data_IF_269519637282
#
_entry.id   IF_269519637282
#
_cell.length_a   1.000
_cell.length_b   1.000
_cell.length_c   1.000
_cell.angle_alpha   90.00
_cell.angle_beta   90.00
_cell.angle_gamma   90.00
#
_symmetry.space_group_name_H-M   'P 1'
#
loop_
_entity.id
_entity.type
_entity.pdbx_description
1 polymer ?
#
# COMPACT_ATOMS: atom_id res chain seq x y z
N UNK A 1 -24.16 -48.22 -28.48
CA UNK A 1 -23.87 -47.16 -27.17
C UNK A 1 -22.80 -46.23 -27.01
N UNK A 2 -23.09 -45.14 -26.88
CA UNK A 2 -22.10 -44.32 -26.80
C UNK A 2 -21.29 -44.46 -24.98
N UNK A 3 -19.97 -44.83 -25.01
CA UNK A 3 -19.38 -44.35 -23.24
C UNK A 3 -18.86 -43.20 -23.33
N UNK A 4 -19.87 -42.97 -22.55
CA UNK A 4 -19.61 -40.97 -21.72
C UNK A 4 -18.15 -41.47 -21.63
N UNK A 5 -17.11 -40.36 -21.88
CA UNK A 5 -15.88 -39.76 -21.14
C UNK A 5 -15.72 -39.27 -19.68
N UNK A 6 -15.94 -39.98 -18.64
CA UNK A 6 -16.05 -39.60 -17.86
C UNK A 6 -14.82 -38.87 -17.27
N UNK A 7 -13.76 -38.56 -17.47
CA UNK A 7 -12.37 -38.17 -17.47
C UNK A 7 -12.23 -36.57 -18.02
N UNK A 8 -13.57 -36.19 -18.49
CA UNK A 8 -13.77 -35.12 -18.94
C UNK A 8 -15.03 -34.07 -18.30
N UNK A 9 -15.29 -34.75 -17.21
CA UNK A 9 -16.71 -34.16 -16.29
C UNK A 9 -15.57 -33.09 -15.20
N UNK A 10 -15.42 -31.77 -15.55
CA UNK A 10 -15.42 -31.02 -14.52
C UNK A 10 -16.75 -31.02 -13.51
N UNK A 11 -16.21 -31.16 -12.21
CA UNK A 11 -16.74 -31.80 -11.09
C UNK A 11 -17.16 -30.04 -10.56
N UNK A 12 -18.36 -30.19 -10.02
CA UNK A 12 -18.87 -28.46 -9.31
C UNK A 12 -17.58 -28.29 -8.32
N UNK A 13 -16.93 -29.25 -7.53
CA UNK A 13 -15.98 -28.65 -6.90
C UNK A 13 -14.49 -28.28 -7.49
N UNK A 14 -14.46 -29.05 -8.74
CA UNK A 14 -12.89 -28.36 -9.40
C UNK A 14 -13.32 -26.92 -9.74
N UNK A 15 -14.67 -26.81 -10.14
CA UNK A 15 -14.86 -25.40 -10.72
C UNK A 15 -15.06 -24.69 -9.38
N UNK A 16 -15.26 -24.98 -8.40
CA UNK A 16 -15.26 -23.80 -6.64
C UNK A 16 -13.76 -23.87 -6.34
N UNK A 17 -12.83 -24.50 -6.65
CA UNK A 17 -11.49 -24.48 -6.70
C UNK A 17 -10.94 -24.02 -7.31
N UNK A 18 -11.07 -23.42 -8.27
CA UNK A 18 -10.36 -22.53 -9.46
C UNK A 18 -10.69 -20.98 -9.05
N UNK A 19 -12.14 -21.09 -9.15
CA UNK A 19 -13.15 -19.68 -8.30
C UNK A 19 -12.04 -19.07 -6.94
N UNK A 20 -12.18 -20.40 -5.84
CA UNK A 20 -11.17 -20.14 -4.92
C UNK A 20 -9.28 -20.00 -5.36
N UNK A 21 -8.81 -20.14 -5.79
CA UNK A 21 -7.37 -20.15 -5.98
C UNK A 21 -7.57 -18.61 -7.04
N UNK A 22 -8.10 -18.70 -7.72
CA UNK A 22 -8.02 -16.99 -8.56
C UNK A 22 -8.79 -16.29 -7.44
N UNK A 23 -9.78 -16.10 -6.63
CA UNK A 23 -9.98 -15.24 -5.53
C UNK A 23 -8.84 -14.56 -4.40
N UNK A 24 -7.89 -15.83 -4.15
CA UNK A 24 -6.80 -15.64 -3.29
C UNK A 24 -6.11 -15.13 -4.37
N UNK A 25 -5.15 -15.58 -5.91
CA UNK A 25 -3.95 -15.06 -6.31
C UNK A 25 -4.78 -13.52 -6.31
N UNK A 26 -5.67 -12.76 -6.45
CA UNK A 26 -6.56 -11.55 -6.47
C UNK A 26 -5.97 -10.56 -5.16
N UNK A 27 -6.81 -11.57 -4.22
CA UNK A 27 -6.22 -10.54 -2.85
C UNK A 27 -5.01 -10.78 -2.11
N UNK A 28 -3.88 -11.31 -2.86
CA UNK A 28 -2.60 -11.39 -2.40
C UNK A 28 -2.30 -10.98 -3.39
N UNK A 29 -2.40 -9.92 -4.72
CA UNK A 29 -1.95 -9.32 -5.57
C UNK A 29 -2.08 -7.44 -5.14
N UNK A 30 -3.82 -7.57 -4.61
CA UNK A 30 -4.04 -6.24 -3.74
C UNK A 30 -3.45 -6.10 -2.62
N UNK A 31 -3.05 -6.73 -1.71
CA UNK A 31 -2.09 -7.05 -0.46
C UNK A 31 -1.08 -6.18 -1.12
N UNK A 32 -0.42 -7.09 -2.04
CA UNK A 32 1.11 -6.46 -2.68
C UNK A 32 1.35 -5.20 -3.02
N UNK A 33 0.07 -4.74 -3.50
CA UNK A 33 0.25 -3.53 -4.11
C UNK A 33 -0.01 -2.38 -3.32
N UNK A 34 -1.08 -2.58 -2.16
CA UNK A 34 -0.79 -1.45 -1.04
C UNK A 34 0.09 -1.57 -0.07
N UNK A 35 0.86 -2.81 -0.20
CA UNK A 35 2.05 -2.26 0.84
C UNK A 35 3.21 -2.23 -0.23
N UNK A 36 3.37 -2.36 -1.17
CA UNK A 36 4.02 -1.46 -2.33
C UNK A 36 3.96 0.02 -1.88
N UNK A 37 2.66 0.40 -2.31
CA UNK A 37 2.06 1.96 -2.18
C UNK A 37 2.94 2.54 -0.84
N UNK A 38 2.01 2.08 0.05
CA UNK A 38 3.01 2.16 1.59
C UNK A 38 4.19 2.33 2.17
N UNK A 39 4.71 1.62 1.36
CA UNK A 39 6.37 1.53 1.52
C UNK A 39 6.82 2.30 0.71
N UNK A 40 6.35 2.95 -0.33
CA UNK A 40 6.89 4.26 -1.41
C UNK A 40 6.70 5.20 -0.69
N UNK A 41 5.29 5.35 0.09
CA UNK A 41 5.02 6.60 1.09
C UNK A 41 6.25 6.52 1.96
N UNK A 42 6.19 6.14 2.71
CA UNK A 42 6.41 5.95 3.70
C UNK A 42 8.66 6.25 3.50
N UNK A 43 8.53 5.76 2.53
CA UNK A 43 9.90 5.85 2.11
C UNK A 43 10.47 7.76 1.60
N UNK A 44 9.50 7.89 0.83
CA UNK A 44 9.43 9.90 0.42
C UNK A 44 9.40 10.32 1.61
N UNK A 45 8.24 10.25 2.41
CA UNK A 45 8.03 11.05 3.65
C UNK A 45 9.26 11.03 4.59
N UNK A 46 10.36 9.94 4.87
CA UNK A 46 11.39 9.99 5.78
C UNK A 46 12.61 10.41 4.97
N UNK A 47 12.64 10.32 3.89
CA UNK A 47 13.57 11.25 3.10
C UNK A 47 13.75 12.61 3.30
N UNK A 48 12.15 13.17 3.21
CA UNK A 48 12.42 14.54 3.27
C UNK A 48 12.58 14.87 4.81
N UNK A 49 11.67 13.93 5.58
CA UNK A 49 12.07 14.47 7.03
C UNK A 49 13.43 14.02 7.75
N UNK A 50 14.14 13.16 6.83
CA UNK A 50 15.72 13.42 7.02
C UNK A 50 16.71 14.65 6.27
N UNK A 51 15.99 14.88 5.06
CA UNK A 51 16.86 15.96 4.42
C UNK A 51 16.66 17.08 5.37
N UNK A 52 14.86 17.71 5.81
CA UNK A 52 15.02 18.92 6.69
C UNK A 52 15.55 18.76 8.28
N UNK A 53 16.23 17.57 8.73
CA UNK A 53 16.21 17.26 9.81
C UNK A 53 17.89 17.50 10.00
N UNK A 54 18.58 16.91 8.47
CA UNK A 54 20.07 17.51 8.36
C UNK A 54 20.05 19.29 8.48
N UNK A 55 19.43 19.85 7.22
CA UNK A 55 18.95 21.56 7.31
C UNK A 55 18.99 22.05 8.82
N UNK A 56 17.86 21.33 9.54
CA UNK A 56 18.06 21.82 11.25
C UNK A 56 19.93 21.56 11.90
N UNK A 57 19.99 20.68 11.82
CA UNK A 57 21.39 20.42 12.50
C UNK A 57 22.71 21.59 12.01
N UNK A 58 22.44 21.62 10.66
CA UNK A 58 23.52 23.01 10.16
C UNK A 58 23.08 24.24 10.28
N UNK A 59 21.95 24.70 10.73
CA UNK A 59 21.51 26.06 11.21
C UNK A 59 21.17 26.61 9.46
N UNK A 60 20.46 25.72 8.25
CA UNK A 60 19.86 26.61 7.21
C UNK A 60 18.40 26.61 7.11
N UNK A 61 17.93 25.31 7.66
CA UNK A 61 16.55 25.26 7.66
C UNK A 61 15.59 26.80 8.21
N UNK A 62 14.25 26.77 7.39
CA UNK A 62 13.76 27.75 8.19
C UNK A 62 12.78 27.50 8.94
N UNK A 63 11.80 28.45 9.76
CA UNK A 63 10.49 27.64 10.11
C UNK A 63 9.61 27.29 9.36
N UNK A 64 9.56 27.45 7.94
CA UNK A 64 8.41 26.95 7.37
C UNK A 64 9.00 25.21 6.69
N UNK A 65 10.25 25.05 6.89
CA UNK A 65 11.01 23.98 7.02
C UNK A 65 10.68 23.15 8.34
N UNK A 66 10.78 23.55 9.38
CA UNK A 66 10.44 22.60 10.52
C UNK A 66 9.16 22.55 10.87
N UNK A 67 8.18 23.58 10.51
CA UNK A 67 6.62 23.10 10.15
C UNK A 67 6.31 22.18 9.38
N UNK A 68 7.02 22.25 7.72
CA UNK A 68 7.07 20.79 6.96
C UNK A 68 7.45 19.98 7.85
N UNK A 69 8.57 19.60 8.35
CA UNK A 69 8.97 18.35 9.19
C UNK A 69 7.95 18.19 10.19
N UNK A 70 7.34 19.08 11.00
CA UNK A 70 6.35 18.32 12.13
C UNK A 70 5.03 17.57 11.51
N UNK A 71 4.84 18.29 10.72
CA UNK A 71 3.76 18.17 9.85
C UNK A 71 3.62 16.74 9.57
N UNK A 72 5.37 16.45 8.55
CA UNK A 72 5.59 15.20 7.68
C UNK A 72 5.60 14.05 8.98
N UNK A 73 6.10 14.27 9.81
CA UNK A 73 6.46 13.28 11.27
C UNK A 73 5.01 12.55 11.93
N UNK A 74 3.65 13.63 11.95
CA UNK A 74 2.40 13.13 11.43
C UNK A 74 1.91 12.27 10.64
N UNK A 75 1.95 12.62 9.72
CA UNK A 75 1.79 11.48 8.34
C UNK A 75 2.92 10.16 8.03
N UNK A 76 4.08 10.07 8.24
CA UNK A 76 4.70 9.20 8.73
C UNK A 76 4.17 7.98 9.66
N UNK A 77 3.86 8.46 10.91
CA UNK A 77 3.20 7.66 11.85
C UNK A 77 1.68 6.67 11.14
N UNK A 78 1.29 8.03 10.74
CA UNK A 78 -0.39 7.52 9.66
C UNK A 78 -0.25 6.57 8.91
N UNK A 79 0.76 6.78 8.21
CA UNK A 79 1.59 5.76 6.97
C UNK A 79 2.16 4.21 7.32
N UNK A 80 3.13 4.54 8.63
CA UNK A 80 3.16 3.24 9.35
C UNK A 80 2.17 2.67 10.17
N UNK A 81 1.37 3.15 10.31
CA UNK A 81 0.06 2.45 11.24
C UNK A 81 -0.50 1.60 10.23
N UNK A 82 -0.61 2.17 8.83
CA UNK A 82 -1.87 1.66 7.55
C UNK A 82 -0.96 0.17 7.39
N UNK A 83 0.67 0.44 7.13
CA UNK A 83 1.43 -0.43 7.02
C UNK A 83 1.14 -1.93 8.16
N UNK A 84 1.63 -1.24 9.00
CA UNK A 84 1.55 -2.40 10.38
C UNK A 84 -0.15 -3.44 10.28
N UNK A 85 -1.48 -2.03 9.49
CA UNK A 85 -2.47 -2.65 9.70
C UNK A 85 -2.63 -3.82 8.66
N UNK A 86 -1.72 -3.50 7.29
CA UNK A 86 -2.19 -4.54 6.24
C UNK A 86 -1.38 -5.67 6.45
N UNK A 87 -0.64 -5.76 7.31
CA UNK A 87 0.33 -6.75 7.83
C UNK A 87 -0.32 -8.01 8.50
N UNK A 88 -1.86 -6.99 9.11
CA UNK A 88 -2.69 -8.24 9.72
C UNK A 88 -3.93 -8.80 9.08
N UNK A 89 -3.93 -8.66 7.66
CA UNK A 89 -4.86 -8.56 6.46
C UNK A 89 -5.10 -10.35 6.27
N UNK A 90 -4.23 -11.01 6.51
CA UNK A 90 -4.11 -12.30 5.89
C UNK A 90 -4.45 -13.32 7.23
N UNK A 91 -4.62 -12.75 8.32
CA UNK A 91 -5.09 -12.82 9.91
C UNK A 91 -6.74 -13.01 10.32
N UNK A 92 -7.22 -12.35 9.09
CA UNK A 92 -8.47 -11.90 9.15
C UNK A 92 -9.55 -13.28 8.92
N UNK A 93 -10.56 -13.56 9.67
CA UNK A 93 -11.50 -14.76 9.45
C UNK A 93 -12.11 -14.56 7.63
N UNK A 94 -12.04 -13.57 7.41
CA UNK A 94 -12.52 -13.05 5.95
C UNK A 94 -11.80 -12.79 4.86
N UNK A 95 -10.47 -13.01 5.41
CA UNK A 95 -9.23 -13.80 4.11
C UNK A 95 -9.63 -15.34 3.71
N UNK A 96 -9.57 -15.00 2.40
CA UNK A 96 -9.37 -14.11 1.33
C UNK A 96 -10.28 -13.93 0.49
N UNK A 97 -11.87 -14.50 0.58
CA UNK A 97 -12.52 -13.78 0.27
C UNK A 97 -13.39 -13.10 0.54
N UNK A 98 -13.33 -11.98 1.54
CA UNK A 98 -13.61 -10.68 1.68
C UNK A 98 -12.86 -9.84 2.81
N UNK A 99 -11.59 -9.82 2.33
CA UNK A 99 -10.89 -8.77 3.07
C UNK A 99 -11.31 -7.71 3.84
N UNK A 100 -11.23 -6.91 4.35
CA UNK A 100 -11.36 -5.52 5.22
C UNK A 100 -10.25 -4.49 5.52
N UNK A 101 -10.25 -3.75 4.27
CA UNK A 101 -8.82 -3.21 4.12
C UNK A 101 -8.79 -2.19 5.30
N UNK A 102 -7.77 -2.30 5.73
CA UNK A 102 -7.73 -0.61 6.33
C UNK A 102 -7.80 0.59 5.33
N UNK A 103 -8.10 1.52 6.09
CA UNK A 103 -8.24 2.95 5.56
C UNK A 103 -6.75 3.60 5.23
N UNK A 104 -6.60 3.88 3.83
CA UNK A 104 -5.42 4.19 3.19
C UNK A 104 -5.28 5.79 3.82
N UNK A 105 -4.12 6.36 4.30
CA UNK A 105 -3.83 7.41 4.69
C UNK A 105 -3.92 8.42 3.61
N UNK A 106 -4.29 9.74 4.15
CA UNK A 106 -3.93 11.17 2.93
C UNK A 106 -2.53 11.22 2.18
N UNK A 107 -2.06 10.87 1.25
CA UNK A 107 -1.02 11.37 0.84
C UNK A 107 -0.50 12.74 0.74
N UNK A 108 0.60 13.21 2.37
CA UNK A 108 1.12 14.40 1.85
C UNK A 108 1.78 15.21 0.67
N UNK A 109 1.66 16.63 1.14
CA UNK A 109 2.15 17.38 -0.12
C UNK A 109 3.64 17.23 0.50
N UNK A 110 4.59 17.22 -0.42
CA UNK A 110 6.16 17.55 0.24
C UNK A 110 6.28 18.77 -0.86
N UNK A 111 6.78 19.83 -0.17
CA UNK A 111 7.15 21.06 -1.20
C UNK A 111 8.15 21.25 -1.99
N UNK A 112 9.03 20.22 -2.15
CA UNK A 112 10.40 20.27 -2.25
C UNK A 112 9.99 18.68 -3.22
N UNK A 113 9.15 17.85 -3.41
CA UNK A 113 9.24 16.73 -4.22
C UNK A 113 9.23 16.93 -5.69
N UNK A 114 10.31 16.75 -6.45
CA UNK A 114 10.27 16.84 -8.12
C UNK A 114 9.26 15.99 -8.99
N UNK A 115 8.35 14.64 -7.85
CA UNK A 115 7.49 14.18 -8.51
C UNK A 115 6.17 15.60 -8.48
N UNK A 116 6.22 17.08 -7.90
CA UNK A 116 5.15 17.48 -8.09
C UNK A 116 4.99 18.47 -9.03
N UNK A 117 6.94 18.78 -9.67
CA UNK A 117 6.53 19.76 -10.50
C UNK A 117 6.43 19.39 -11.60
N UNK A 118 6.44 18.17 -11.38
CA UNK A 118 6.35 17.44 -13.30
C UNK A 118 4.90 17.36 -13.73
N UNK A 119 4.02 18.14 -12.98
CA UNK A 119 2.24 18.07 -13.71
C UNK A 119 2.14 19.70 -14.22
N UNK A 120 2.96 20.46 -13.90
CA UNK A 120 2.94 21.94 -14.77
C UNK A 120 3.43 21.99 -15.87
N UNK A 121 4.01 21.17 -16.77
CA UNK A 121 4.55 21.32 -17.84
C UNK A 121 3.42 20.23 -19.01
N UNK A 122 2.41 20.81 -19.48
CA UNK A 122 1.32 20.73 -20.41
C UNK A 122 0.67 21.58 -20.79
#
# INVERSE_FOLDING_TARGET
MSNIDWSRLITAEMKAAVIASEQLALAKAELSARNGGAAVQIARIQDRIDTIGFGIEVGESTEEDEAEQAALLINLKAWKTYKFALGKVTVQPTWYAAPVWPVEPVVPVIVADPQTVAAGLT
#
